data_IF_027012408612
#
_entry.id   IF_027012408612
#
_cell.length_a   1.000
_cell.length_b   1.000
_cell.length_c   1.000
_cell.angle_alpha   90.00
_cell.angle_beta   90.00
_cell.angle_gamma   90.00
#
_symmetry.space_group_name_H-M   'P 1'
#
loop_
_entity.id
_entity.type
_entity.pdbx_description
1 polymer ?
#
# COMPACT_ATOMS: atom_id res chain seq x y z
N UNK A 1 13.09 -20.99 7.31
CA UNK A 1 13.23 -20.73 5.89
C UNK A 1 12.49 -18.93 6.51
N UNK A 2 13.82 -17.81 5.47
CA UNK A 2 13.68 -16.70 6.32
C UNK A 2 12.36 -16.19 5.14
N UNK A 3 11.15 -16.08 5.51
CA UNK A 3 10.21 -15.67 4.65
C UNK A 3 10.25 -13.93 4.20
N UNK A 4 10.64 -13.33 5.28
CA UNK A 4 11.06 -12.15 4.71
C UNK A 4 11.89 -11.90 3.49
N UNK A 5 13.26 -12.17 2.97
CA UNK A 5 13.94 -12.24 2.21
C UNK A 5 13.04 -12.53 0.54
N UNK A 6 12.57 -13.74 0.99
CA UNK A 6 11.57 -14.13 -0.26
C UNK A 6 10.81 -13.10 -0.73
N UNK A 7 9.81 -12.79 0.11
CA UNK A 7 8.71 -11.62 -0.25
C UNK A 7 9.90 -10.14 -0.79
N UNK A 8 10.72 -10.01 -0.42
CA UNK A 8 11.64 -9.05 -0.59
C UNK A 8 12.29 -9.18 -2.29
N UNK A 9 12.59 -10.45 -2.47
CA UNK A 9 13.17 -10.60 -3.71
C UNK A 9 12.27 -10.71 -4.80
N UNK A 10 10.99 -10.70 -4.41
CA UNK A 10 9.84 -10.77 -5.40
C UNK A 10 9.65 -9.05 -5.67
N UNK A 11 9.40 -8.34 -4.74
CA UNK A 11 8.93 -7.45 -4.68
C UNK A 11 9.87 -6.53 -5.66
N UNK A 12 10.91 -6.72 -5.45
CA UNK A 12 12.47 -5.95 -6.40
C UNK A 12 11.97 -6.61 -7.48
N UNK A 13 12.38 -8.16 -7.78
CA UNK A 13 12.00 -8.21 -9.24
C UNK A 13 11.03 -7.40 -10.15
N UNK A 14 9.71 -7.43 -9.12
CA UNK A 14 9.50 -6.90 -10.15
C UNK A 14 9.34 -5.25 -10.36
N UNK A 15 9.74 -4.89 -9.50
CA UNK A 15 9.92 -2.80 -9.37
C UNK A 15 11.44 -2.78 -10.60
N UNK A 16 12.49 -3.69 -10.26
CA UNK A 16 13.43 -3.62 -11.71
C UNK A 16 12.47 -4.38 -12.75
N UNK A 17 11.60 -4.89 -13.45
CA UNK A 17 11.06 -5.10 -14.50
C UNK A 17 10.02 -3.91 -15.01
N UNK A 18 9.46 -3.14 -14.02
CA UNK A 18 8.95 -2.09 -14.20
C UNK A 18 9.85 -0.78 -14.59
N UNK A 19 10.66 -0.79 -13.67
CA UNK A 19 11.81 0.58 -14.24
C UNK A 19 12.12 0.27 -15.85
N UNK A 20 12.85 -1.18 -16.05
CA UNK A 20 13.52 -1.36 -17.05
C UNK A 20 12.16 -1.08 -18.22
N UNK A 21 11.22 -1.20 -18.07
CA UNK A 21 10.09 -1.08 -18.98
C UNK A 21 9.77 0.51 -19.30
N UNK A 22 9.59 1.35 -18.59
CA UNK A 22 9.73 2.73 -17.88
C UNK A 22 11.08 2.98 -18.93
N UNK A 23 12.05 2.33 -18.99
CA UNK A 23 13.34 3.27 -19.03
C UNK A 23 13.57 3.06 -20.38
N UNK A 24 12.97 2.10 -21.11
CA UNK A 24 12.93 1.41 -22.52
C UNK A 24 11.84 2.56 -23.77
N UNK A 25 10.89 2.95 -22.49
CA UNK A 25 9.37 3.49 -23.11
C UNK A 25 9.89 4.69 -23.01
N UNK A 26 10.72 5.45 -22.25
CA UNK A 26 11.25 6.96 -22.12
C UNK A 26 12.94 7.10 -23.01
N UNK A 27 13.88 6.22 -23.24
CA UNK A 27 14.52 6.04 -24.35
C UNK A 27 13.55 6.03 -25.62
N UNK A 28 12.80 5.57 -26.34
CA UNK A 28 12.23 5.25 -27.22
C UNK A 28 11.42 6.79 -27.60
N UNK A 29 11.94 7.69 -26.74
CA UNK A 29 10.73 9.07 -27.14
C UNK A 29 9.47 8.49 -27.12
N UNK A 30 8.37 7.78 -26.44
CA UNK A 30 7.48 7.40 -25.95
C UNK A 30 6.88 7.75 -25.06
N UNK A 31 6.78 9.09 -24.31
CA UNK A 31 6.24 9.57 -23.18
C UNK A 31 4.97 9.40 -22.49
N UNK A 32 3.94 9.15 -23.29
CA UNK A 32 2.90 8.47 -23.12
C UNK A 32 2.51 7.35 -22.83
N UNK A 33 3.93 6.01 -23.23
CA UNK A 33 4.11 4.65 -22.61
C UNK A 33 4.37 4.82 -21.07
N UNK A 34 5.72 5.43 -20.94
CA UNK A 34 5.93 5.85 -19.34
C UNK A 34 5.54 6.15 -18.82
N UNK A 35 4.42 7.39 -18.92
CA UNK A 35 3.40 8.14 -18.20
C UNK A 35 2.65 6.61 -17.77
N UNK A 36 1.95 5.74 -18.61
CA UNK A 36 1.24 4.68 -18.20
C UNK A 36 1.51 3.61 -17.28
N UNK A 37 2.74 3.49 -17.13
CA UNK A 37 3.86 2.55 -16.61
C UNK A 37 3.90 3.13 -14.94
N UNK A 38 3.81 4.58 -14.68
CA UNK A 38 4.12 5.32 -13.42
C UNK A 38 2.65 5.23 -12.70
N UNK A 39 1.49 5.61 -13.95
CA UNK A 39 0.13 5.26 -13.90
C UNK A 39 -0.30 3.72 -12.85
N UNK A 40 0.08 2.69 -13.68
CA UNK A 40 0.07 1.75 -13.40
C UNK A 40 0.65 1.41 -11.81
N UNK A 41 1.84 1.84 -11.77
CA UNK A 41 2.10 1.32 -10.26
C UNK A 41 1.68 2.07 -9.56
N UNK A 42 1.22 3.64 -9.51
CA UNK A 42 0.53 4.24 -8.43
C UNK A 42 -0.98 3.74 -8.13
N UNK A 43 -1.88 3.12 -9.01
CA UNK A 43 -2.73 2.68 -9.42
C UNK A 43 -2.86 1.41 -8.21
N UNK A 44 -1.69 0.52 -8.57
CA UNK A 44 -1.54 -0.95 -7.90
C UNK A 44 -1.06 -0.73 -6.54
N UNK A 45 -0.37 0.60 -5.92
CA UNK A 45 -0.13 0.62 -4.57
C UNK A 45 -1.55 1.48 -4.03
N UNK A 46 -2.32 2.36 -4.34
CA UNK A 46 -3.31 2.47 -4.36
C UNK A 46 -4.65 1.35 -4.23
N UNK A 47 -4.64 0.57 -4.67
CA UNK A 47 -5.92 -0.66 -4.82
C UNK A 47 -5.09 -1.50 -3.58
N UNK A 48 -3.64 -2.08 -3.40
CA UNK A 48 -3.27 -2.47 -1.83
C UNK A 48 -3.27 -2.11 -0.55
N UNK A 49 -3.42 -0.28 -1.14
CA UNK A 49 -3.78 0.54 0.28
C UNK A 49 -4.94 0.23 0.61
N UNK A 50 -5.93 0.12 -0.08
CA UNK A 50 -7.41 -0.14 0.16
C UNK A 50 -7.71 -1.48 0.56
N UNK A 51 -7.07 -2.51 0.28
CA UNK A 51 -7.63 -3.65 0.54
C UNK A 51 -7.01 -3.81 2.03
N UNK A 52 -5.84 -3.29 1.92
CA UNK A 52 -5.50 -2.85 3.60
C UNK A 52 -6.55 -2.12 4.45
N UNK A 53 -6.79 -1.23 4.44
CA UNK A 53 -7.76 -0.34 4.98
C UNK A 53 -9.06 -1.15 5.10
N UNK A 54 -9.34 -1.80 3.59
CA UNK A 54 -11.06 -2.69 4.68
C UNK A 54 -10.81 -3.37 4.90
N UNK A 55 -9.70 -4.57 5.02
CA UNK A 55 -9.10 -5.35 6.19
C UNK A 55 -9.35 -4.51 7.68
N UNK A 56 -8.62 -3.91 7.82
CA UNK A 56 -8.32 -3.57 9.22
C UNK A 56 -9.52 -2.56 9.45
N UNK A 57 -10.88 -1.78 8.95
CA UNK A 57 -11.78 -1.68 9.36
C UNK A 57 -12.85 -2.43 9.46
N UNK A 58 -12.70 -3.76 8.86
CA UNK A 58 -13.80 -5.16 9.11
C UNK A 58 -13.26 -5.40 10.27
N UNK A 59 -11.85 -5.66 11.23
CA UNK A 59 -11.34 -6.36 12.13
C UNK A 59 -11.61 -5.27 13.44
N UNK A 60 -11.56 -4.00 12.97
CA UNK A 60 -11.46 -2.81 13.96
C UNK A 60 -12.02 -3.14 15.23
N UNK A 61 -13.37 -3.81 15.25
CA UNK A 61 -14.10 -4.32 16.57
C UNK A 61 -13.58 -5.95 16.69
N UNK A 62 -13.56 -6.37 16.13
CA UNK A 62 -13.61 -8.28 16.23
C UNK A 62 -12.40 -8.32 17.60
N UNK A 63 -11.30 -7.25 16.93
CA UNK A 63 -9.74 -7.67 17.53
C UNK A 63 -9.33 -6.78 18.60
N UNK A 64 -10.54 -5.89 19.06
CA UNK A 64 -10.71 -5.46 20.65
C UNK A 64 -10.85 -6.28 21.50
N UNK A 65 -12.18 -6.71 21.11
CA UNK A 65 -12.67 -8.02 21.99
C UNK A 65 -12.15 -9.21 21.91
N UNK A 66 -11.48 -9.00 21.60
CA UNK A 66 -10.45 -10.68 21.88
C UNK A 66 -9.32 -10.21 22.92
N UNK A 67 -9.18 -9.13 23.41
CA UNK A 67 -8.18 -8.62 24.91
C UNK A 67 -9.71 -8.16 25.61
N UNK A 68 -10.41 -8.00 25.59
CA UNK A 68 -11.12 -7.61 26.90
C UNK A 68 -12.84 -7.38 26.76
N UNK A 69 -13.41 -7.72 27.41
CA UNK A 69 -14.84 -8.03 27.27
C UNK A 69 -15.37 -6.55 27.98
N UNK A 70 -14.83 -5.45 28.30
CA UNK A 70 -15.44 -4.14 28.70
C UNK A 70 -15.74 -3.48 27.09
N UNK A 71 -16.94 -3.17 27.15
CA UNK A 71 -17.65 -2.68 25.95
C UNK A 71 -16.83 -1.13 25.62
N UNK A 72 -16.95 -0.47 27.00
CA UNK A 72 -16.12 1.01 26.83
C UNK A 72 -14.70 0.70 25.99
N UNK A 73 -14.29 -0.25 27.16
CA UNK A 73 -12.13 -0.52 26.04
C UNK A 73 -12.63 -0.67 24.77
N UNK A 74 -13.37 -1.58 23.96
CA UNK A 74 -13.30 -2.13 22.85
C UNK A 74 -14.13 -0.81 21.84
N UNK A 75 -15.24 0.24 22.72
CA UNK A 75 -15.28 1.21 21.40
C UNK A 75 -13.97 2.03 21.44
N UNK A 76 -13.36 2.52 22.59
CA UNK A 76 -12.11 3.24 22.63
C UNK A 76 -10.86 2.88 21.23
N UNK A 77 -11.03 1.19 21.47
CA UNK A 77 -9.94 0.70 20.57
C UNK A 77 -10.25 0.50 19.03
N UNK A 78 -11.65 0.33 18.63
CA UNK A 78 -12.30 0.76 17.35
C UNK A 78 -12.02 2.02 17.09
N UNK A 79 -12.27 3.17 17.56
CA UNK A 79 -12.09 4.86 17.37
C UNK A 79 -10.31 4.32 16.75
N UNK A 80 -9.79 3.82 17.87
CA UNK A 80 -7.97 4.08 17.14
C UNK A 80 -7.76 3.14 16.08
N UNK A 81 -8.71 2.00 15.88
CA UNK A 81 -8.63 1.51 14.77
C UNK A 81 -8.53 2.26 13.37
N UNK A 82 -9.69 3.00 13.46
CA UNK A 82 -9.94 3.83 12.33
C UNK A 82 -8.84 4.86 11.99
N UNK A 83 -8.16 5.87 12.61
CA UNK A 83 -6.79 6.47 12.86
C UNK A 83 -5.83 5.50 11.83
N UNK A 84 -5.80 4.28 12.37
CA UNK A 84 -4.79 3.54 12.36
C UNK A 84 -5.16 3.18 10.77
N UNK A 85 -6.67 2.92 9.94
CA UNK A 85 -6.21 2.39 9.22
C UNK A 85 -6.16 3.61 8.10
N UNK A 86 -6.45 4.87 8.20
CA UNK A 86 -6.56 6.10 7.67
C UNK A 86 -5.24 6.30 7.53
N UNK A 87 -3.95 6.22 8.68
CA UNK A 87 -2.59 6.24 8.10
C UNK A 87 -1.81 5.22 7.56
N UNK A 88 -2.34 4.25 7.54
CA UNK A 88 -1.82 3.03 6.30
C UNK A 88 -2.37 3.23 5.37
N UNK A 89 -3.38 3.39 4.91
CA UNK A 89 -3.63 4.36 3.46
C UNK A 89 -3.56 5.53 2.90
N UNK A 90 -3.40 6.50 3.57
CA UNK A 90 -2.20 8.05 3.47
C UNK A 90 -0.75 7.17 3.52
N UNK A 91 -0.30 6.53 3.92
CA UNK A 91 1.41 5.93 3.98
C UNK A 91 1.27 5.59 2.94
N UNK A 92 0.22 4.71 2.31
CA UNK A 92 0.28 4.09 1.09
C UNK A 92 -0.02 4.60 -0.81
N UNK A 93 0.04 5.73 0.06
CA UNK A 93 -0.53 7.15 -1.39
C UNK A 93 1.24 7.90 -1.10
N UNK A 94 1.54 8.15 -0.24
CA UNK A 94 2.72 9.28 0.00
C UNK A 94 3.90 8.97 -0.61
N UNK A 95 4.35 7.81 -1.45
CA UNK A 95 5.34 7.24 -2.03
C UNK A 95 5.23 7.72 -3.16
N UNK A 96 3.59 7.80 -3.89
CA UNK A 96 3.01 7.81 -4.94
C UNK A 96 3.46 8.93 -5.55
N UNK A 97 2.90 10.19 -4.50
CA UNK A 97 3.14 11.57 -4.53
C UNK A 97 4.10 12.15 -4.36
N UNK A 98 5.08 11.74 -3.76
CA UNK A 98 6.46 12.32 -3.52
C UNK A 98 7.38 12.15 -4.81
N UNK A 99 7.40 10.46 -5.82
CA UNK A 99 7.59 10.89 -7.07
C UNK A 99 7.33 11.35 -7.69
N UNK A 100 6.15 11.91 -8.17
CA UNK A 100 6.14 13.27 -8.77
C UNK A 100 6.85 14.59 -8.98
N UNK A 101 7.90 14.37 -7.61
CA UNK A 101 8.23 16.10 -7.54
C UNK A 101 9.82 16.02 -7.49
N UNK A 102 10.43 14.78 -8.06
CA UNK A 102 11.79 14.80 -8.59
C UNK A 102 11.76 14.18 -9.84
#
# INVERSE_FOLDING_TARGET
INYQLWTLMVALGFNAAVSVRVSNELGANRPKAARFSVIMAVSTSAAIGAVFLAVFLAWRTELPRFFSDNEEVVSEAAKLGYLLAATIFLNSIQPVLSGTYH
#
